data_IF_808014631051
#
_entry.id   IF_808014631051
#
_cell.length_a   1.000
_cell.length_b   1.000
_cell.length_c   1.000
_cell.angle_alpha   90.00
_cell.angle_beta   90.00
_cell.angle_gamma   90.00
#
_symmetry.space_group_name_H-M   'P 1'
#
loop_
_entity.id
_entity.type
_entity.pdbx_description
1 polymer ?
#
# COMPACT_ATOMS: atom_id res chain seq x y z
N UNK A 1 20.50 10.36 25.08
CA UNK A 1 19.97 10.51 23.74
C UNK A 1 19.04 9.42 22.92
N UNK A 2 18.25 10.14 22.45
CA UNK A 2 16.99 8.98 21.33
C UNK A 2 18.29 8.49 19.89
N UNK A 3 18.21 7.60 19.45
CA UNK A 3 18.62 7.42 18.64
C UNK A 3 17.94 8.83 16.96
N UNK A 4 19.02 8.77 16.22
CA UNK A 4 18.42 9.55 14.91
C UNK A 4 17.38 8.76 14.53
N UNK A 5 15.73 9.60 14.33
CA UNK A 5 14.67 8.77 13.84
C UNK A 5 15.34 8.92 12.21
N UNK A 6 14.81 7.71 11.56
CA UNK A 6 15.07 7.15 10.12
C UNK A 6 14.79 8.51 9.26
N UNK A 7 15.33 9.58 8.78
CA UNK A 7 14.85 10.17 7.69
C UNK A 7 14.34 9.86 6.75
N UNK A 8 12.84 9.72 6.40
CA UNK A 8 12.45 9.04 4.69
C UNK A 8 12.61 9.92 3.77
N UNK A 9 13.25 9.27 3.03
CA UNK A 9 12.95 10.27 1.60
C UNK A 9 11.89 10.72 1.43
N UNK A 10 11.42 12.47 1.49
CA UNK A 10 10.15 12.71 0.91
C UNK A 10 10.50 13.62 0.26
N UNK A 11 10.54 13.77 -0.92
CA UNK A 11 10.85 14.96 -1.87
C UNK A 11 9.68 15.36 -2.63
N UNK A 12 9.94 15.91 -3.52
CA UNK A 12 8.48 16.17 -4.89
C UNK A 12 8.35 15.06 -5.78
N UNK A 13 9.16 13.87 -6.08
CA UNK A 13 8.69 12.89 -6.60
C UNK A 13 8.15 11.45 -5.91
N UNK A 14 7.93 12.14 -4.67
CA UNK A 14 7.32 11.02 -3.32
C UNK A 14 5.97 11.22 -4.37
N UNK A 15 5.37 9.82 -4.05
CA UNK A 15 4.05 9.31 -3.96
C UNK A 15 3.36 9.14 -3.14
N UNK A 16 1.68 9.78 -2.68
CA UNK A 16 1.45 8.90 -1.47
C UNK A 16 -0.18 8.73 -2.15
N UNK A 17 -0.49 7.36 -1.91
CA UNK A 17 -1.89 7.00 -2.10
C UNK A 17 -2.14 5.96 -1.18
N UNK A 18 -3.94 6.07 -1.30
CA UNK A 18 -4.87 5.71 -0.61
C UNK A 18 -5.66 4.61 -0.39
N UNK A 19 -6.13 3.68 -0.10
CA UNK A 19 -7.23 3.08 -0.30
C UNK A 19 -7.48 2.43 -1.31
N UNK A 20 -6.58 1.92 -2.09
CA UNK A 20 -6.84 0.91 -3.57
C UNK A 20 -7.73 0.07 -3.46
N UNK A 21 -7.45 -0.82 -1.85
CA UNK A 21 -8.89 -1.71 -1.36
C UNK A 21 -8.45 -3.16 -3.04
N UNK A 22 -7.62 -3.54 -3.45
CA UNK A 22 -7.48 -4.59 -4.53
C UNK A 22 -7.86 -5.78 -4.33
N UNK A 23 -8.53 -6.40 -4.91
CA UNK A 23 -8.72 -7.83 -4.39
C UNK A 23 -10.20 -7.56 -3.33
N UNK A 24 -10.44 -6.48 -2.73
CA UNK A 24 -12.15 -6.30 -1.92
C UNK A 24 -12.82 -6.15 -2.78
N UNK A 25 -13.21 -7.35 -3.41
CA UNK A 25 -14.65 -7.30 -4.59
C UNK A 25 -15.92 -6.62 -3.95
N UNK A 26 -16.01 -6.79 -2.67
CA UNK A 26 -17.54 -6.11 -2.18
C UNK A 26 -17.27 -4.60 -2.32
N UNK A 27 -16.13 -4.31 -1.69
CA UNK A 27 -16.07 -2.81 -1.83
C UNK A 27 -16.42 -1.96 -3.19
N UNK A 28 -15.97 -2.98 -4.37
CA UNK A 28 -16.04 -2.24 -5.91
C UNK A 28 -17.74 -2.10 -6.00
N UNK A 29 -18.65 -3.45 -5.35
CA UNK A 29 -20.04 -2.88 -5.24
C UNK A 29 -20.91 -1.98 -4.53
N UNK A 30 -19.88 -1.72 -3.26
CA UNK A 30 -20.56 -0.54 -2.42
C UNK A 30 -19.89 0.88 -2.32
N UNK A 31 -18.74 1.12 -3.62
CA UNK A 31 -18.46 2.07 -3.58
C UNK A 31 -18.84 2.44 -5.14
N UNK A 32 -19.80 1.64 -5.79
CA UNK A 32 -20.10 1.96 -6.90
C UNK A 32 -19.08 1.90 -8.23
N UNK A 33 -17.61 1.28 -7.92
CA UNK A 33 -16.47 1.38 -8.87
C UNK A 33 -16.98 0.76 -10.14
N UNK A 34 -16.28 1.15 -10.97
CA UNK A 34 -16.31 0.55 -12.83
C UNK A 34 -16.11 -0.87 -12.47
N UNK A 35 -16.38 -1.61 -13.56
CA UNK A 35 -16.13 -2.43 -14.04
C UNK A 35 -14.92 -2.76 -14.21
N UNK A 36 -13.94 -3.72 -13.80
CA UNK A 36 -12.21 -3.42 -14.42
C UNK A 36 -11.67 -2.17 -13.35
N UNK A 37 -11.89 -2.31 -12.35
CA UNK A 37 -11.09 -0.52 -11.97
C UNK A 37 -10.31 -1.20 -11.54
N UNK A 38 -9.47 -2.30 -11.36
CA UNK A 38 -8.21 -2.90 -10.61
C UNK A 38 -7.45 -2.81 -11.62
N UNK A 39 -7.72 -2.99 -12.65
CA UNK A 39 -6.74 -2.99 -13.95
C UNK A 39 -6.74 -1.37 -14.70
N UNK A 40 -7.73 -0.78 -14.06
CA UNK A 40 -7.35 0.73 -14.39
C UNK A 40 -6.73 1.70 -13.49
N UNK A 41 -6.48 1.17 -11.85
CA UNK A 41 -5.78 1.72 -11.20
C UNK A 41 -4.68 1.36 -11.08
N UNK A 42 -4.00 0.22 -11.67
CA UNK A 42 -3.03 -0.50 -12.01
C UNK A 42 -2.39 0.31 -13.25
N UNK A 43 -2.82 0.34 -14.30
CA UNK A 43 -2.76 1.26 -15.34
C UNK A 43 -2.28 2.51 -15.45
N UNK A 44 -3.01 3.04 -14.83
CA UNK A 44 -3.02 4.69 -14.19
C UNK A 44 -1.93 4.84 -13.34
N UNK A 45 -1.01 3.76 -12.53
CA UNK A 45 -0.46 3.68 -11.54
C UNK A 45 0.47 3.33 -12.25
N UNK A 46 0.71 2.50 -13.55
CA UNK A 46 2.33 2.79 -13.69
C UNK A 46 1.97 3.49 -15.09
N UNK A 47 1.36 4.16 -15.53
CA UNK A 47 1.30 5.41 -16.48
C UNK A 47 1.94 6.43 -15.81
N UNK A 48 1.72 6.74 -14.28
CA UNK A 48 1.94 8.31 -13.71
C UNK A 48 3.54 7.98 -12.91
N UNK A 49 3.79 6.81 -12.33
CA UNK A 49 4.83 6.38 -11.69
C UNK A 49 6.13 5.66 -11.62
N UNK A 50 6.89 6.45 -11.90
CA UNK A 50 8.41 5.60 -12.82
C UNK A 50 8.74 4.31 -11.40
N UNK A 51 9.71 2.64 -12.08
CA UNK A 51 9.90 1.73 -10.68
C UNK A 51 10.60 2.51 -10.05
N UNK A 52 11.49 3.61 -10.16
CA UNK A 52 12.21 4.14 -9.39
C UNK A 52 11.71 5.14 -7.97
N UNK A 53 10.75 5.61 -8.96
CA UNK A 53 9.35 6.78 -7.82
C UNK A 53 9.49 6.04 -6.05
N UNK A 54 9.46 6.79 -5.24
CA UNK A 54 8.86 6.13 -4.09
C UNK A 54 7.23 6.10 -4.11
N UNK A 55 6.79 4.86 -3.62
CA UNK A 55 5.24 5.34 -2.82
C UNK A 55 4.98 4.99 -1.83
N UNK A 56 4.21 6.26 -1.11
CA UNK A 56 4.09 5.53 0.13
C UNK A 56 1.90 5.23 0.21
N UNK A 57 2.00 4.21 0.55
CA UNK A 57 0.74 3.65 0.36
C UNK A 57 -0.15 3.47 1.93
N UNK A 58 -1.11 4.58 2.02
CA UNK A 58 -1.63 4.94 3.09
C UNK A 58 -2.62 3.98 3.61
N UNK A 59 -3.22 3.15 4.13
CA UNK A 59 -4.17 2.28 4.33
C UNK A 59 -4.88 1.19 3.54
N UNK A 60 -5.16 -0.03 3.84
CA UNK A 60 -6.24 -0.29 2.60
C UNK A 60 -5.55 -0.87 1.11
N UNK A 61 -4.66 -1.51 0.98
CA UNK A 61 -3.92 -2.13 -0.40
C UNK A 61 -4.95 -2.62 -1.02
N UNK A 62 -4.18 -3.53 -0.04
CA UNK A 62 -5.23 -5.00 -0.80
C UNK A 62 -6.08 -5.89 -0.08
N UNK A 63 -7.13 -6.66 0.03
CA UNK A 63 -7.76 -7.75 0.88
C UNK A 63 -7.62 -8.88 0.39
N UNK A 64 -6.86 -10.23 1.46
CA UNK A 64 -6.49 -11.29 1.16
C UNK A 64 -5.32 -11.73 1.77
N UNK A 65 -4.44 -12.88 1.63
CA UNK A 65 -3.81 -13.40 2.18
C UNK A 65 -2.30 -12.78 1.86
N UNK A 66 -1.03 -13.17 2.54
CA UNK A 66 0.55 -12.19 2.29
C UNK A 66 0.90 -12.38 1.15
N UNK A 67 0.57 -13.49 0.38
CA UNK A 67 0.73 -14.26 -0.62
C UNK A 67 0.28 -14.02 -2.22
N UNK A 68 -1.01 -13.32 -1.91
CA UNK A 68 -1.91 -12.21 -3.02
C UNK A 68 -1.38 -11.03 -2.94
N UNK A 69 -0.89 -10.16 -2.01
CA UNK A 69 -0.54 -9.28 -2.12
C UNK A 69 0.91 -9.10 -2.84
N UNK A 70 1.77 -10.04 -2.01
CA UNK A 70 3.14 -10.90 -3.01
C UNK A 70 3.48 -10.74 -4.49
N UNK A 71 2.22 -11.10 -4.83
CA UNK A 71 1.95 -11.34 -6.39
C UNK A 71 1.39 -10.00 -7.13
N UNK A 72 1.09 -9.36 -5.70
CA UNK A 72 0.37 -7.74 -6.63
C UNK A 72 1.73 -6.71 -6.50
N UNK A 73 2.37 -6.65 -5.70
CA UNK A 73 3.38 -5.58 -5.49
C UNK A 73 4.55 -5.06 -6.91
N UNK A 74 4.97 -6.63 -7.71
CA UNK A 74 5.31 -6.52 -8.60
C UNK A 74 5.00 -5.53 -10.09
N UNK A 75 3.62 -5.82 -10.16
CA UNK A 75 2.86 -5.01 -10.75
C UNK A 75 2.94 -3.76 -10.90
N UNK A 76 3.32 -3.17 -9.46
CA UNK A 76 2.75 -1.83 -9.01
C UNK A 76 4.22 -1.07 -9.63
N UNK A 77 4.60 -0.07 -10.66
CA UNK A 77 5.70 0.75 -10.38
C UNK A 77 5.81 1.81 -9.16
N UNK A 78 7.67 1.77 -8.94
CA UNK A 78 7.68 2.19 -7.61
C UNK A 78 8.18 1.56 -6.23
N UNK A 79 8.77 2.16 -5.26
CA UNK A 79 9.02 1.58 -4.60
C UNK A 79 8.04 1.88 -3.18
N UNK A 80 7.34 0.50 -3.17
CA UNK A 80 6.29 0.89 -2.49
C UNK A 80 6.44 0.44 -0.85
N UNK A 81 5.79 1.70 0.01
CA UNK A 81 5.71 1.58 1.44
C UNK A 81 4.73 1.69 1.99
N UNK A 82 4.35 0.08 2.57
CA UNK A 82 2.72 0.32 2.96
C UNK A 82 2.72 0.44 4.80
N UNK A 83 1.98 1.72 4.81
CA UNK A 83 1.75 2.31 6.16
C UNK A 83 0.55 1.68 6.51
N UNK A 84 0.30 1.17 7.70
CA UNK A 84 -1.09 0.84 8.31
C UNK A 84 -1.83 1.73 8.26
N UNK A 85 -3.40 1.79 8.06
CA UNK A 85 -4.27 2.69 8.65
C UNK A 85 -5.17 2.27 9.33
N UNK A 86 -5.17 2.60 10.44
CA UNK A 86 -6.16 1.67 11.76
C UNK A 86 -7.48 2.14 11.46
N UNK A 87 -8.22 1.54 11.37
CA UNK A 87 -10.27 1.07 11.07
C UNK A 87 -9.92 0.10 12.36
N UNK A 88 -9.68 0.27 13.76
CA UNK A 88 -10.00 0.08 14.98
C UNK A 88 -9.35 -1.78 15.01
N UNK A 89 -9.36 -1.83 16.71
CA UNK A 89 -9.58 -3.56 17.12
C UNK A 89 -8.36 -4.38 16.67
N UNK A 90 -8.22 -4.43 15.28
CA UNK A 90 -7.41 -6.06 14.72
C UNK A 90 -6.17 -5.90 14.47
N UNK A 91 -5.40 -4.66 14.28
CA UNK A 91 -4.43 -4.11 13.79
C UNK A 91 -3.19 -4.67 14.90
N UNK A 92 -3.72 -5.39 15.92
CA UNK A 92 -3.04 -6.17 16.65
C UNK A 92 -2.27 -7.30 16.15
N UNK A 93 -3.31 -8.30 15.55
CA UNK A 93 -2.73 -9.69 14.90
C UNK A 93 -1.74 -9.14 13.48
N UNK A 94 -1.96 -8.22 13.35
CA UNK A 94 -0.77 -8.09 11.76
C UNK A 94 0.37 -7.83 12.78
N UNK A 95 0.33 -6.47 13.87
CA UNK A 95 1.76 -5.98 14.30
C UNK A 95 2.34 -7.55 15.25
N UNK A 96 1.93 -8.56 15.24
CA UNK A 96 3.04 -9.72 16.00
C UNK A 96 3.20 -10.29 15.43
N UNK A 97 3.08 -10.41 13.94
CA UNK A 97 3.76 -11.21 13.17
C UNK A 97 4.57 -10.67 12.20
N UNK A 98 4.72 -9.15 12.53
CA UNK A 98 6.10 -8.49 11.46
C UNK A 98 6.69 -7.42 12.09
N UNK A 99 6.44 -7.62 13.40
CA UNK A 99 8.04 -7.21 14.30
C UNK A 99 8.48 -5.68 14.47
N UNK A 100 7.13 -4.91 13.81
CA UNK A 100 7.52 -3.23 14.07
C UNK A 100 6.20 -2.45 14.41
N UNK A 101 6.12 -1.37 15.80
CA UNK A 101 5.14 -0.88 15.81
C UNK A 101 4.75 0.25 14.82
N UNK A 102 6.21 0.34 14.13
CA UNK A 102 5.76 1.68 12.71
C UNK A 102 5.52 1.14 11.79
N UNK A 103 4.21 0.70 11.43
CA UNK A 103 4.35 -0.73 10.83
C UNK A 103 4.60 0.03 9.00
N UNK A 104 5.93 -0.08 8.30
CA UNK A 104 6.30 0.63 7.16
C UNK A 104 6.65 -0.66 7.09
N UNK A 105 5.83 -1.33 5.49
CA UNK A 105 6.25 -2.34 4.63
C UNK A 105 7.08 -2.29 3.40
N UNK A 106 8.30 -2.21 3.71
CA UNK A 106 9.18 -1.87 2.34
C UNK A 106 8.85 -3.40 1.66
N UNK A 107 7.76 -2.82 0.33
CA UNK A 107 8.47 -4.14 -0.57
C UNK A 107 8.96 -4.20 -1.61
N UNK A 108 10.42 -5.36 -1.88
CA UNK A 108 11.19 -5.27 -3.03
C UNK A 108 10.46 -5.71 -4.07
#
# INVERSE_FOLDING_TARGET
MLPPQPQFPFDDQTWIISDTHFFHENIGRYCNRPDGWQEMITENWNRLIHPEEIVFHVGDLALGKKEKIEGLAPLLNGRLYLMQATMTGEARAFINNWGSPWCLIHIR
#
